data_IF_133782814997
#
_entry.id   IF_133782814997
#
_cell.length_a   1.000
_cell.length_b   1.000
_cell.length_c   1.000
_cell.angle_alpha   90.00
_cell.angle_beta   90.00
_cell.angle_gamma   90.00
#
_symmetry.space_group_name_H-M   'P 1'
#
loop_
_entity.id
_entity.type
_entity.pdbx_description
1 polymer ?
#
# COMPACT_ATOMS: atom_id res chain seq x y z
N UNK A 1 -9.78 -10.01 -8.51
CA UNK A 1 -9.63 -10.01 -7.22
C UNK A 1 -8.08 -10.85 -7.14
N UNK A 2 -7.60 -9.94 -6.20
CA UNK A 2 -5.93 -10.82 -6.04
C UNK A 2 -6.21 -12.34 -5.47
N UNK A 3 -5.39 -13.20 -5.55
CA UNK A 3 -5.84 -14.61 -5.12
C UNK A 3 -4.82 -15.12 -4.93
N UNK A 4 -3.57 -14.41 -4.55
CA UNK A 4 -2.36 -14.73 -3.63
C UNK A 4 -1.97 -13.64 -2.11
N UNK A 5 -2.85 -12.84 -2.98
CA UNK A 5 -2.58 -11.74 -1.20
C UNK A 5 -3.63 -10.99 -0.92
N UNK A 6 -4.71 -11.60 -1.50
CA UNK A 6 -6.37 -11.21 -0.55
C UNK A 6 -6.09 -11.16 0.71
N UNK A 7 -6.58 -10.15 1.73
CA UNK A 7 -7.40 -10.44 2.52
C UNK A 7 -7.22 -11.81 3.26
N UNK A 8 -7.61 -12.68 2.70
CA UNK A 8 -7.89 -13.87 3.35
C UNK A 8 -6.42 -14.92 3.60
N UNK A 9 -5.65 -14.14 2.42
CA UNK A 9 -4.30 -15.20 1.85
C UNK A 9 -3.07 -14.74 2.08
N UNK A 10 -2.85 -13.42 2.13
CA UNK A 10 -1.92 -12.46 1.99
C UNK A 10 -0.86 -12.84 3.74
N UNK A 11 -1.22 -13.21 4.38
CA UNK A 11 -0.66 -13.21 5.97
C UNK A 11 -0.08 -14.59 6.15
N UNK A 12 -0.89 -16.00 5.07
CA UNK A 12 -0.32 -17.18 4.96
C UNK A 12 0.72 -17.15 4.12
N UNK A 13 0.45 -16.54 2.68
CA UNK A 13 1.64 -16.25 1.72
C UNK A 13 2.98 -15.57 2.27
N UNK A 14 2.87 -14.09 2.89
CA UNK A 14 3.85 -13.85 3.60
C UNK A 14 4.78 -14.65 5.06
N UNK A 15 3.91 -15.21 5.36
CA UNK A 15 4.59 -16.57 6.47
C UNK A 15 5.74 -17.46 5.97
N UNK A 16 4.63 -18.49 5.15
CA UNK A 16 5.55 -19.17 4.12
C UNK A 16 6.54 -18.67 3.26
N UNK A 17 6.58 -17.82 2.85
CA UNK A 17 7.91 -17.11 1.98
C UNK A 17 8.98 -16.64 2.45
N UNK A 18 8.58 -16.08 3.60
CA UNK A 18 9.25 -15.04 4.82
C UNK A 18 10.03 -15.40 5.85
N UNK A 19 9.30 -16.59 6.45
CA UNK A 19 9.61 -17.13 8.17
C UNK A 19 10.47 -17.55 7.87
N UNK A 20 12.05 -17.05 7.24
CA UNK A 20 13.32 -17.83 7.34
C UNK A 20 14.16 -17.70 8.04
N UNK A 21 15.33 -17.89 8.37
CA UNK A 21 16.23 -17.70 9.20
C UNK A 21 17.58 -17.15 7.93
N UNK A 22 17.58 -15.38 8.97
CA UNK A 22 18.26 -14.54 7.81
C UNK A 22 17.55 -13.85 7.05
N UNK A 23 16.95 -13.51 7.51
CA UNK A 23 15.74 -12.94 6.61
C UNK A 23 15.40 -11.25 7.62
N UNK A 24 15.23 -10.39 7.11
CA UNK A 24 14.77 -9.25 8.04
C UNK A 24 13.15 -8.71 7.72
N UNK A 25 11.98 -8.25 8.12
CA UNK A 25 10.92 -8.18 8.14
C UNK A 25 10.94 -6.68 9.04
N UNK A 26 10.43 -5.93 8.18
CA UNK A 26 9.58 -4.41 8.70
C UNK A 26 8.14 -4.17 8.79
N UNK A 27 7.19 -4.37 9.94
CA UNK A 27 6.22 -3.99 10.24
C UNK A 27 5.81 -2.69 10.09
N UNK A 28 5.50 -1.79 8.82
CA UNK A 28 4.82 -0.43 9.05
C UNK A 28 3.41 -0.18 9.37
N UNK A 29 3.04 0.90 10.95
CA UNK A 29 1.99 0.46 11.52
C UNK A 29 1.53 -0.62 12.28
N UNK A 30 2.65 -1.09 13.02
CA UNK A 30 2.61 -2.60 13.75
C UNK A 30 2.10 -2.34 14.94
N UNK A 31 1.56 -1.11 15.77
CA UNK A 31 1.03 -1.53 16.86
C UNK A 31 -0.25 -1.96 17.10
N UNK A 32 -0.44 -2.70 17.90
CA UNK A 32 -1.98 -3.58 18.40
C UNK A 32 -2.86 -2.19 19.24
N UNK A 33 -3.81 -1.61 18.07
CA UNK A 33 -4.62 -0.96 18.28
C UNK A 33 -6.25 -1.49 18.43
N UNK A 34 -6.67 -2.64 17.98
CA UNK A 34 -8.13 -3.66 18.13
C UNK A 34 -7.85 -5.02 18.40
N UNK A 35 -6.65 -5.77 18.01
CA UNK A 35 -6.88 -7.23 18.38
C UNK A 35 -5.12 -7.44 18.37
N UNK A 36 -4.63 -8.23 19.56
CA UNK A 36 -3.72 -8.29 19.48
C UNK A 36 -2.60 -9.08 18.39
N UNK A 37 -2.08 -8.88 17.77
CA UNK A 37 -0.87 -8.90 16.46
C UNK A 37 -0.14 -10.72 17.12
N UNK A 38 -0.85 -11.32 15.75
CA UNK A 38 0.42 -12.39 15.46
C UNK A 38 1.66 -12.80 14.86
N UNK A 39 2.03 -11.75 14.26
CA UNK A 39 3.09 -11.38 13.70
C UNK A 39 4.14 -11.93 13.78
N UNK A 40 4.69 -11.13 15.19
CA UNK A 40 6.35 -11.25 15.72
C UNK A 40 6.20 -12.82 15.62
N UNK A 41 4.85 -13.59 16.51
CA UNK A 41 5.11 -14.77 16.73
C UNK A 41 4.84 -16.23 15.31
N UNK A 42 4.68 -15.64 14.32
CA UNK A 42 4.29 -16.24 12.87
C UNK A 42 5.72 -15.93 12.27
N UNK A 43 6.66 -14.61 12.71
CA UNK A 43 7.69 -14.15 11.74
C UNK A 43 8.90 -14.84 13.15
N UNK A 44 9.06 -15.97 13.75
CA UNK A 44 9.78 -16.41 14.74
C UNK A 44 11.07 -16.83 14.30
N UNK A 45 11.04 -17.33 12.84
CA UNK A 45 12.48 -17.62 12.47
C UNK A 45 13.50 -16.44 11.61
N UNK A 46 12.72 -15.44 11.25
CA UNK A 46 13.06 -13.92 10.78
C UNK A 46 13.42 -13.36 11.98
N UNK A 47 14.32 -12.08 11.35
CA UNK A 47 14.47 -10.81 12.10
C UNK A 47 13.09 -9.74 12.05
N UNK A 48 12.12 -9.27 12.87
CA UNK A 48 10.88 -8.86 12.97
C UNK A 48 11.07 -8.22 13.57
N UNK A 49 10.76 -6.46 13.16
CA UNK A 49 10.80 -5.53 13.59
C UNK A 49 9.28 -4.83 13.17
N UNK A 50 8.42 -4.03 14.39
CA UNK A 50 7.71 -3.07 14.31
C UNK A 50 7.87 -2.13 14.27
N UNK A 51 7.38 -1.11 13.56
CA UNK A 51 7.89 0.28 13.41
C UNK A 51 5.94 0.80 13.38
N UNK A 52 5.83 2.45 14.20
CA UNK A 52 4.77 2.88 14.31
C UNK A 52 4.86 4.10 14.81
N UNK A 53 3.51 4.98 14.51
CA UNK A 53 3.86 6.74 14.86
C UNK A 53 3.77 6.67 16.79
N UNK A 54 3.30 5.92 17.21
CA UNK A 54 2.91 5.64 18.82
C UNK A 54 3.76 4.54 19.05
N UNK A 55 4.21 4.52 20.25
CA UNK A 55 4.62 3.44 20.86
C UNK A 55 3.48 2.38 21.79
N UNK A 56 3.65 1.30 21.40
CA UNK A 56 2.89 0.24 22.36
C UNK A 56 3.25 -1.60 22.42
N UNK A 57 2.13 -2.29 22.30
CA UNK A 57 2.90 -3.71 21.92
C UNK A 57 3.19 -3.42 20.60
N UNK A 58 4.14 -4.81 20.58
CA UNK A 58 4.48 -4.70 18.42
C UNK A 58 5.29 -4.11 18.28
N UNK A 59 5.45 -2.50 18.92
CA UNK A 59 6.27 -1.58 18.56
C UNK A 59 7.38 -1.80 18.86
N UNK A 60 8.81 -1.83 17.95
CA UNK A 60 10.08 -1.86 18.42
C UNK A 60 10.95 -0.06 17.95
N UNK A 61 10.03 0.16 16.86
CA UNK A 61 10.49 1.66 17.03
C UNK A 61 9.88 2.51 16.52
N UNK A 62 9.57 3.87 17.23
CA UNK A 62 8.55 4.55 17.26
C UNK A 62 9.18 5.64 16.29
N UNK A 63 8.07 6.53 15.43
CA UNK A 63 8.74 7.29 14.41
C UNK A 63 7.60 7.51 13.41
N UNK A 64 8.02 8.58 12.51
CA UNK A 64 6.97 9.11 11.69
C UNK A 64 7.43 8.41 10.31
N UNK A 65 6.71 7.75 9.66
CA UNK A 65 6.61 7.29 8.65
C UNK A 65 6.89 7.38 7.37
N UNK A 66 7.18 9.35 6.84
CA UNK A 66 7.08 9.74 6.11
C UNK A 66 8.94 10.23 5.92
N UNK A 67 9.82 9.95 7.24
CA UNK A 67 11.19 9.97 7.29
C UNK A 67 11.92 8.42 7.29
N UNK A 68 11.15 7.31 7.32
CA UNK A 68 11.17 6.09 7.65
C UNK A 68 12.52 5.34 7.27
N UNK A 69 13.05 5.70 6.39
CA UNK A 69 14.80 5.52 6.39
C UNK A 69 15.68 5.75 7.06
N UNK A 70 14.94 7.06 8.13
CA UNK A 70 16.28 7.84 8.73
C UNK A 70 16.13 7.00 10.37
N UNK A 71 15.16 6.02 10.44
CA UNK A 71 15.34 5.11 11.39
C UNK A 71 16.27 4.32 11.47
N UNK A 72 16.78 4.13 10.78
CA UNK A 72 17.68 2.98 10.10
C UNK A 72 18.71 3.10 9.64
N UNK A 73 20.05 2.10 10.03
CA UNK A 73 21.38 2.35 9.50
C UNK A 73 20.94 2.50 7.70
N UNK A 74 21.88 2.99 7.15
CA UNK A 74 22.05 2.93 5.60
C UNK A 74 22.61 1.80 5.27
N UNK A 75 23.29 0.38 5.93
CA UNK A 75 23.50 -0.27 5.67
C UNK A 75 22.65 -1.69 6.14
N UNK A 76 21.09 -1.18 6.57
CA UNK A 76 20.62 -2.24 7.26
C UNK A 76 19.01 -2.22 6.22
N UNK A 77 18.79 -3.30 5.10
CA UNK A 77 17.77 -3.45 4.26
C UNK A 77 17.36 -4.51 4.63
N UNK A 78 15.92 -4.74 4.46
CA UNK A 78 14.61 -5.30 4.51
C UNK A 78 14.44 -6.42 3.43
N UNK A 79 14.06 -7.71 3.70
CA UNK A 79 13.80 -8.63 2.68
C UNK A 79 11.92 -8.73 2.59
N UNK A 80 11.78 -8.05 3.32
CA UNK A 80 10.32 -7.68 3.58
C UNK A 80 10.06 -6.85 4.08
N UNK A 81 8.71 -5.62 3.33
CA UNK A 81 8.28 -4.68 4.45
C UNK A 81 7.11 -4.51 3.87
N UNK A 82 6.03 -4.61 4.58
CA UNK A 82 4.76 -4.63 4.73
C UNK A 82 3.74 -3.86 5.65
N UNK A 83 2.97 -3.29 5.56
CA UNK A 83 1.93 -2.28 5.94
C UNK A 83 -0.20 -2.98 5.96
N UNK A 84 -0.40 -2.64 6.39
CA UNK A 84 -1.84 -3.52 6.67
C UNK A 84 -2.82 -2.23 7.56
N UNK A 85 -3.50 -1.97 6.32
CA UNK A 85 -4.74 -0.64 7.19
C UNK A 85 -4.32 0.67 7.45
N UNK A 86 -3.09 0.84 6.97
CA UNK A 86 -1.98 1.79 7.70
C UNK A 86 -1.93 3.21 6.64
N UNK A 87 -2.23 2.87 5.17
CA UNK A 87 -1.67 3.66 3.98
C UNK A 87 -2.63 5.05 4.15
N UNK A 88 -3.88 5.03 4.40
CA UNK A 88 -5.03 5.28 4.52
C UNK A 88 -4.89 6.69 5.53
N UNK A 89 -3.83 6.21 6.77
CA UNK A 89 -3.64 7.15 7.79
C UNK A 89 -2.05 8.36 7.05
N UNK A 90 -1.03 7.76 5.88
CA UNK A 90 -0.06 8.37 5.66
C UNK A 90 -0.85 9.87 4.67
N UNK A 91 -0.53 11.04 5.26
CA UNK A 91 -0.63 12.18 4.78
C UNK A 91 -0.59 12.77 3.39
N UNK A 92 1.24 11.99 3.20
CA UNK A 92 1.73 12.00 1.61
C UNK A 92 2.27 10.27 1.47
N UNK A 93 1.49 9.47 0.79
CA UNK A 93 1.73 8.04 1.12
C UNK A 93 2.87 7.93 0.02
N UNK A 94 2.70 9.01 -1.18
CA UNK A 94 4.01 9.12 -2.27
C UNK A 94 5.32 8.85 -1.71
N UNK A 95 5.80 9.70 -0.45
CA UNK A 95 6.91 9.93 0.51
C UNK A 95 6.92 8.44 1.20
N UNK A 96 6.23 8.22 2.05
CA UNK A 96 6.30 6.87 2.65
C UNK A 96 6.96 5.69 1.63
N UNK A 97 6.53 5.72 0.16
CA UNK A 97 6.81 4.81 -0.51
C UNK A 97 8.24 4.61 -1.12
N UNK A 98 8.46 6.20 -1.21
CA UNK A 98 9.67 6.35 -1.62
C UNK A 98 10.94 5.92 -0.31
N UNK A 99 10.29 6.48 0.59
CA UNK A 99 10.90 5.80 2.15
C UNK A 99 11.12 4.42 2.62
N UNK A 100 9.76 3.53 1.63
CA UNK A 100 9.91 2.08 1.66
C UNK A 100 11.18 1.37 0.56
N UNK A 101 10.91 2.24 -0.32
CA UNK A 101 12.06 1.73 -1.12
C UNK A 101 13.74 1.96 -1.14
N UNK A 102 14.11 2.69 -0.57
CA UNK A 102 15.30 3.21 0.65
C UNK A 102 15.65 2.07 1.07
N UNK A 103 14.73 1.07 2.19
CA UNK A 103 15.15 0.17 3.22
C UNK A 103 14.74 -0.95 2.22
N UNK A 104 14.33 -1.62 1.12
CA UNK A 104 14.31 -2.64 0.76
C UNK A 104 15.26 -2.87 -0.20
N UNK A 105 15.30 -4.45 0.30
CA UNK A 105 17.10 -4.94 -0.51
C UNK A 105 16.67 -4.99 -2.08
N UNK A 106 17.53 -5.12 -3.26
CA UNK A 106 17.16 -5.44 -4.28
C UNK A 106 16.95 -7.21 -4.34
N UNK A 107 15.45 -7.23 -4.65
CA UNK A 107 15.02 -8.68 -4.86
C UNK A 107 14.08 -8.90 -3.70
N UNK A 108 14.14 -7.85 -2.91
CA UNK A 108 13.23 -7.93 -1.34
C UNK A 108 11.50 -7.22 -2.09
N UNK A 109 11.04 -7.85 -0.85
CA UNK A 109 9.05 -7.31 -1.45
C UNK A 109 8.59 -6.20 -0.55
N UNK A 110 7.51 -5.80 -0.70
CA UNK A 110 6.21 -4.60 -0.34
C UNK A 110 5.69 -5.19 -0.76
N UNK A 111 4.37 -5.45 0.70
CA UNK A 111 3.09 -5.22 0.68
C UNK A 111 2.39 -4.48 1.18
N UNK A 112 1.49 -4.15 0.15
CA UNK A 112 0.72 -2.90 1.26
C UNK A 112 -0.88 -3.72 0.88
N UNK A 113 -1.51 -3.96 2.04
CA UNK A 113 -3.01 -4.11 1.82
C UNK A 113 -3.52 -2.25 2.94
N UNK A 114 -4.47 -2.15 2.63
CA UNK A 114 -5.36 -0.59 2.97
C UNK A 114 -6.90 -0.43 2.30
N UNK A 115 -7.73 0.19 2.96
CA UNK A 115 -9.13 0.58 2.14
C UNK A 115 -9.26 0.95 1.11
N UNK A 116 -10.18 0.30 0.05
CA UNK A 116 -10.56 0.81 -1.04
C UNK A 116 -11.77 1.14 -0.41
N UNK A 117 -12.61 0.77 0.32
CA UNK A 117 -13.91 1.55 0.79
C UNK A 117 -14.45 1.04 2.22
N UNK A 118 -14.21 2.50 3.11
CA UNK A 118 -14.71 1.87 4.32
C UNK A 118 -15.19 2.92 5.21
N UNK A 119 -15.44 2.89 6.25
CA UNK A 119 -16.25 4.09 7.43
C UNK A 119 -14.94 4.83 7.43
N UNK A 120 -15.27 6.47 7.40
CA UNK A 120 -14.14 7.11 8.20
C UNK A 120 -13.82 6.92 9.51
N UNK A 121 -13.14 6.61 9.50
CA UNK A 121 -11.61 6.53 11.32
C UNK A 121 -10.89 7.20 11.45
N UNK A 122 -10.55 7.36 12.76
CA UNK A 122 -9.45 8.11 13.26
C UNK A 122 -9.68 9.24 12.84
N UNK A 123 -10.52 10.17 12.59
CA UNK A 123 -10.30 11.88 12.05
C UNK A 123 -9.81 12.49 13.16
N UNK A 124 -8.72 13.08 12.70
CA UNK A 124 -8.40 13.67 11.91
C UNK A 124 -7.45 12.99 10.55
N UNK A 125 -7.07 11.93 10.90
CA UNK A 125 -5.62 10.96 10.67
C UNK A 125 -6.41 9.95 9.54
N UNK A 126 -7.23 10.30 8.75
CA UNK A 126 -8.04 9.66 7.91
C UNK A 126 -7.69 10.55 6.49
N UNK A 127 -7.09 9.96 5.63
CA UNK A 127 -6.74 11.20 4.62
C UNK A 127 -6.92 10.53 3.25
N UNK A 128 -6.96 9.04 3.10
CA UNK A 128 -7.06 8.30 1.73
C UNK A 128 -8.06 6.95 1.77
N UNK A 129 -8.75 6.43 0.81
CA UNK A 129 -8.72 5.08 0.42
C UNK A 129 -8.29 5.23 -1.10
N UNK A 130 -8.16 3.84 -1.46
CA UNK A 130 -6.97 3.71 -2.15
C UNK A 130 -7.72 2.29 -2.87
N UNK A 131 -7.47 2.93 -4.45
CA UNK A 131 -7.82 1.59 -5.56
C UNK A 131 -6.01 0.54 -5.84
N UNK A 132 -6.40 -0.55 -5.79
CA UNK A 132 -5.33 -0.92 -6.52
C UNK A 132 -4.44 -1.05 -7.38
N UNK A 133 -5.14 0.09 -8.24
CA UNK A 133 -4.24 1.41 -9.26
C UNK A 133 -3.76 2.27 -8.81
N UNK A 134 -3.90 2.89 -7.57
CA UNK A 134 -3.11 3.55 -6.89
C UNK A 134 -1.91 3.51 -6.25
N UNK A 135 -1.85 2.09 -5.55
CA UNK A 135 -1.12 1.23 -5.06
C UNK A 135 0.32 0.83 -6.26
N UNK A 136 -0.02 0.30 -7.30
CA UNK A 136 0.41 0.08 -8.89
C UNK A 136 1.05 1.36 -8.99
N UNK A 137 0.51 3.00 -9.08
CA UNK A 137 1.39 4.06 -9.23
C UNK A 137 2.76 4.17 -7.99
N UNK A 138 1.98 4.10 -6.70
CA UNK A 138 2.96 4.58 -5.40
C UNK A 138 3.99 3.44 -5.91
N UNK A 139 4.22 2.19 -6.22
CA UNK A 139 5.52 1.03 -6.02
C UNK A 139 5.71 0.78 -7.67
N UNK A 140 5.39 1.70 -8.48
CA UNK A 140 5.84 1.54 -9.87
C UNK A 140 6.88 0.91 -10.51
N UNK A 141 7.58 0.58 -11.54
CA UNK A 141 8.60 0.33 -11.87
C UNK A 141 9.67 1.85 -12.06
N UNK A 142 8.92 2.81 -12.20
CA UNK A 142 9.76 3.91 -12.33
C UNK A 142 10.13 4.30 -11.27
N UNK A 143 9.92 3.67 -9.94
CA UNK A 143 10.67 3.54 -8.20
C UNK A 143 11.37 2.60 -8.31
N UNK A 144 11.76 1.72 -8.96
CA UNK A 144 12.33 0.23 -8.85
C UNK A 144 11.46 -0.83 -8.64
N UNK A 145 10.16 -1.08 -8.39
CA UNK A 145 8.89 -2.67 -8.46
C UNK A 145 8.63 -3.03 -10.02
N UNK A 146 8.54 -4.12 -9.76
CA UNK A 146 7.80 -4.87 -10.69
C UNK A 146 6.56 -5.18 -9.37
N UNK A 147 5.36 -5.38 -10.30
CA UNK A 147 4.68 -5.98 -9.69
C UNK A 147 4.06 -6.97 -9.51
N UNK A 148 4.19 -7.90 -8.62
CA UNK A 148 3.91 -9.53 -8.76
C UNK A 148 2.67 -9.51 -8.76
N UNK A 149 1.67 -9.15 -7.78
CA UNK A 149 0.14 -8.85 -8.04
C UNK A 149 -0.34 -7.75 -7.28
N UNK A 150 -1.73 -7.71 -7.75
CA UNK A 150 -2.58 -6.38 -6.93
C UNK A 150 -4.09 -6.71 -7.05
N UNK A 151 -4.98 -5.86 -6.51
CA UNK A 151 -5.93 -6.59 -6.63
C UNK A 151 -7.36 -5.86 -5.33
N UNK A 152 -8.41 -6.48 -5.76
CA UNK A 152 -9.22 -5.89 -4.41
C UNK A 152 -9.79 -7.30 -4.19
N UNK A 153 -10.13 -7.00 -2.53
CA UNK A 153 -10.86 -8.27 -1.60
C UNK A 153 -11.97 -7.35 -0.97
N UNK A 154 -12.92 -8.59 0.16
CA UNK A 154 -13.75 -8.56 0.59
C UNK A 154 -14.92 -8.01 0.09
N UNK A 155 -15.68 -8.25 -1.01
CA UNK A 155 -16.77 -7.83 -1.84
C UNK A 155 -17.72 -7.07 -1.10
N UNK A 156 -18.05 -5.50 -0.88
CA UNK A 156 -19.50 -5.12 -0.20
C UNK A 156 -20.46 -4.96 -1.43
N UNK A 157 -21.30 -5.79 -0.93
CA UNK A 157 -23.05 -5.78 -1.29
C UNK A 157 -23.10 -4.22 -0.85
N UNK A 158 -23.71 -3.31 -1.86
CA UNK A 158 -24.76 -2.31 -1.07
C UNK A 158 -25.15 -1.65 -2.21
N UNK A 159 -26.23 -0.54 -1.72
CA UNK A 159 -26.97 0.53 -2.01
C UNK A 159 -26.95 1.71 -1.98
N UNK A 160 -26.88 2.66 -3.02
CA UNK A 160 -27.21 3.93 -2.16
C UNK A 160 -28.76 4.36 -1.94
N UNK A 161 -28.25 5.26 -0.68
CA UNK A 161 -29.17 5.90 0.23
C UNK A 161 -30.34 6.61 -0.36
N UNK A 162 -31.74 6.38 0.35
CA UNK A 162 -33.01 7.28 -0.48
C UNK A 162 -32.66 8.55 0.08
N UNK A 163 -31.74 9.62 0.38
CA UNK A 163 -31.04 10.53 0.66
C UNK A 163 -30.26 10.72 -0.93
N UNK A 164 -29.34 9.71 -1.07
CA UNK A 164 -28.44 9.93 -2.63
C UNK A 164 -29.41 11.02 -3.85
N UNK A 165 -28.39 12.10 -4.32
CA UNK A 165 -29.19 12.50 -5.63
C UNK A 165 -30.21 11.35 -6.41
N UNK A 166 -30.82 11.73 -7.35
CA UNK A 166 -32.31 11.45 -7.74
C UNK A 166 -31.73 10.29 -8.81
N UNK A 167 -30.71 9.93 -9.54
CA UNK A 167 -30.24 9.14 -10.37
C UNK A 167 -29.29 7.87 -9.82
N UNK A 168 -28.87 7.74 -8.49
CA UNK A 168 -28.45 7.11 -7.72
C UNK A 168 -29.15 6.68 -6.50
N UNK A 169 -30.86 7.52 -6.22
CA UNK A 169 -31.52 6.66 -5.43
C UNK A 169 -31.85 5.27 -5.38
N UNK A 170 -31.36 4.38 -4.24
CA UNK A 170 -31.96 2.83 -4.38
C UNK A 170 -31.13 1.94 -5.46
N UNK A 171 -30.58 2.70 -6.74
CA UNK A 171 -29.35 1.74 -7.52
C UNK A 171 -28.77 1.23 -6.76
N UNK A 172 -28.36 -0.32 -6.88
CA UNK A 172 -27.17 -0.80 -6.53
C UNK A 172 -25.94 -0.50 -6.57
N UNK A 173 -24.78 -0.75 -5.51
CA UNK A 173 -23.69 -0.43 -6.05
C UNK A 173 -22.71 -1.89 -6.17
N UNK A 174 -22.29 -1.49 -7.72
CA UNK A 174 -21.32 -2.87 -7.91
C UNK A 174 -19.86 -2.75 -8.19
N UNK A 175 -18.89 -3.49 -8.09
CA UNK A 175 -17.78 -3.42 -8.14
C UNK A 175 -17.03 -2.62 -6.55
N UNK A 176 -17.80 -2.91 -5.66
CA UNK A 176 -17.35 -2.04 -4.29
C UNK A 176 -16.69 -3.53 -3.63
N UNK A 177 -15.85 -3.14 -3.06
CA UNK A 177 -14.99 -3.67 -2.17
C UNK A 177 -14.55 -3.02 -1.15
N UNK A 178 -14.02 -3.85 0.28
CA UNK A 178 -13.35 -3.08 1.21
C UNK A 178 -12.12 -3.16 1.09
N UNK A 179 -11.30 -3.78 0.72
CA UNK A 179 -9.37 -3.85 0.94
C UNK A 179 -9.07 -3.61 -0.39
N UNK A 180 -8.00 -3.07 -1.04
CA UNK A 180 -6.97 -3.03 -1.86
C UNK A 180 -5.41 -3.50 -1.49
N UNK A 181 -4.90 -4.51 -2.25
CA UNK A 181 -3.77 -5.19 -1.79
C UNK A 181 -2.63 -4.88 -3.22
N UNK A 182 -1.36 -5.06 -2.52
CA UNK A 182 -0.78 -4.85 -3.70
C UNK A 182 0.75 -5.71 -3.39
N UNK A 183 1.64 -6.53 -3.71
CA UNK A 183 2.33 -7.33 -3.81
C UNK A 183 3.39 -6.53 -4.80
N UNK A 184 4.80 -6.10 -4.68
CA UNK A 184 5.47 -5.83 -5.47
C UNK A 184 7.10 -6.35 -4.95
N UNK A 185 8.07 -6.59 -6.31
CA UNK A 185 9.12 -6.83 -6.00
C UNK A 185 10.12 -5.58 -6.34
N UNK A 186 11.26 -5.61 -5.48
CA UNK A 186 12.36 -4.42 -5.90
C UNK A 186 13.06 -4.89 -6.61
N UNK A 187 13.22 -4.13 -8.17
CA UNK A 187 13.81 -5.04 -8.75
C UNK A 187 15.58 -4.14 -9.69
N UNK A 188 15.37 -2.62 -8.79
CA UNK A 188 16.52 -1.84 -9.14
C UNK A 188 16.38 -1.18 -8.37
N UNK A 189 17.80 -0.57 -7.66
CA UNK A 189 17.84 1.17 -6.60
C UNK A 189 17.57 2.23 -7.55
N UNK A 190 16.99 3.03 -7.25
CA UNK A 190 15.92 4.36 -7.99
C UNK A 190 16.75 5.50 -6.65
N UNK A 191 17.71 6.41 -6.60
CA UNK A 191 18.33 6.85 -5.42
C UNK A 191 17.59 8.46 -6.07
N UNK A 192 17.71 9.26 -6.96
CA UNK A 192 16.99 10.08 -7.65
C UNK A 192 15.89 10.32 -7.75
N UNK A 193 14.81 9.64 -7.21
CA UNK A 193 13.23 9.32 -7.54
C UNK A 193 12.71 10.95 -7.80
N UNK A 194 12.00 11.22 -8.55
CA UNK A 194 10.84 12.53 -8.78
C UNK A 194 9.43 12.08 -8.97
N UNK A 195 8.83 12.40 -8.12
CA UNK A 195 7.18 12.15 -8.84
C UNK A 195 7.21 13.19 -10.25
N UNK A 196 7.30 14.33 -10.39
CA UNK A 196 7.15 15.28 -10.62
C UNK A 196 7.89 14.56 -12.83
N UNK A 197 8.26 13.72 -12.54
CA UNK A 197 8.92 13.44 -13.60
C UNK A 197 8.33 12.26 -14.57
N UNK A 198 7.13 11.18 -13.77
CA UNK A 198 6.62 10.15 -13.62
C UNK A 198 5.43 10.04 -14.77
N UNK A 199 5.94 9.37 -15.94
CA UNK A 199 5.48 8.91 -17.15
C UNK A 199 4.18 7.87 -16.63
N UNK A 200 3.01 9.16 -16.65
CA UNK A 200 1.90 8.11 -15.88
C UNK A 200 1.58 7.04 -16.91
N UNK A 201 1.39 7.56 -18.55
CA UNK A 201 0.91 6.48 -19.55
C UNK A 201 1.74 5.16 -19.66
N UNK A 202 2.54 5.59 -19.29
CA UNK A 202 3.92 3.99 -19.09
C UNK A 202 4.02 3.20 -17.51
N UNK A 203 2.99 3.86 -17.04
CA UNK A 203 3.19 3.34 -15.18
C UNK A 203 1.83 2.58 -15.74
N UNK A 204 0.58 3.30 -15.77
CA UNK A 204 -0.64 2.65 -15.94
C UNK A 204 -1.23 1.63 -17.20
N UNK A 205 -0.86 2.46 -17.74
CA UNK A 205 -1.28 2.56 -19.60
C UNK A 205 -2.55 2.71 -19.83
N UNK A 206 -2.71 3.11 -21.20
CA UNK A 206 -4.03 3.93 -21.68
C UNK A 206 -5.16 3.30 -21.11
N UNK A 207 -6.01 4.35 -21.07
CA UNK A 207 -7.42 4.21 -20.79
C UNK A 207 -8.70 4.64 -22.22
N UNK A 208 -9.02 4.05 -22.58
CA UNK A 208 -10.36 4.10 -23.51
C UNK A 208 -11.21 5.13 -22.56
N UNK A 209 -11.36 5.07 -21.44
CA UNK A 209 -12.65 5.97 -20.72
C UNK A 209 -11.76 7.41 -20.15
N UNK A 210 -12.69 8.59 -20.24
CA UNK A 210 -12.92 9.13 -21.75
C UNK A 210 -12.43 9.09 -22.43
N UNK A 211 -13.64 8.64 -23.77
CA UNK A 211 -13.01 8.49 -25.14
C UNK A 211 -11.95 9.87 -25.63
N UNK A 212 -10.67 9.76 -26.20
CA UNK A 212 -9.55 10.89 -26.11
C UNK A 212 -10.17 11.71 -27.24
N UNK A 213 -10.49 12.69 -26.19
CA UNK A 213 -10.86 14.09 -27.03
C UNK A 213 -9.61 14.50 -27.43
N UNK A 214 -9.19 14.52 -28.69
CA UNK A 214 -8.06 15.13 -29.50
C UNK A 214 -7.55 16.23 -28.33
N UNK A 215 -6.18 16.41 -28.06
CA UNK A 215 -5.25 16.83 -27.34
C UNK A 215 -5.82 18.36 -27.37
N UNK A 216 -6.02 19.25 -26.50
CA UNK A 216 -6.12 20.40 -25.83
C UNK A 216 -5.32 21.29 -26.74
N UNK A 217 -5.89 21.71 -27.91
CA UNK A 217 -5.14 22.85 -28.30
C UNK A 217 -5.30 23.91 -27.82
N UNK A 218 -4.65 24.16 -26.49
CA UNK A 218 -4.61 25.83 -26.02
C UNK A 218 -4.37 26.91 -27.02
N UNK A 219 -5.53 27.54 -27.46
CA UNK A 219 -5.34 28.62 -28.23
C UNK A 219 -3.96 29.72 -27.14
N UNK A 220 -3.38 29.81 -28.61
CA UNK A 220 -2.69 30.95 -28.17
C UNK A 220 -2.81 32.13 -27.91
N UNK A 221 -3.10 32.82 -26.38
CA UNK A 221 -4.07 34.16 -26.04
C UNK A 221 -2.66 35.39 -26.12
#
# INVERSE_FOLDING_TARGET
MAQLISHRTYFDYLVKNFNRPGLRILEVGSREVTVPSVARKAFSNAEYVGFDYYGGNNVDVVGDAHKLSSYFGSDKKFDLIYSLACFEHFAMPWVVAVEIAKLLDITGFVFVETHFSFSSHERPWHFFQFSDMALRVLFSEALGFECVEAGLSNPIVGRFSSLADGYLRNEPVSGLYCHSEFLGKKIKQVDDFDWGKLDLPKVVGETKYPPQLDHFSVPNR
#
